data_IF_337392214878
#
_entry.id   IF_337392214878
#
_cell.length_a   1.000
_cell.length_b   1.000
_cell.length_c   1.000
_cell.angle_alpha   90.00
_cell.angle_beta   90.00
_cell.angle_gamma   90.00
#
_symmetry.space_group_name_H-M   'P 1'
#
loop_
_entity.id
_entity.type
_entity.pdbx_description
1 polymer ?
#
# COMPACT_ATOMS: atom_id res chain seq x y z
N UNK A 1 17.04 -56.78 0.46
CA UNK A 1 17.13 -55.59 1.30
C UNK A 1 15.87 -54.83 1.95
N UNK A 2 15.44 -54.70 3.49
CA UNK A 2 14.13 -54.78 4.36
C UNK A 2 15.24 -53.42 5.25
N UNK A 3 13.76 -52.62 5.14
CA UNK A 3 13.69 -51.15 5.98
C UNK A 3 13.16 -51.67 7.24
N UNK A 4 13.98 -51.36 8.61
CA UNK A 4 13.59 -51.73 9.62
C UNK A 4 12.57 -51.09 10.47
N UNK A 5 11.48 -51.24 10.74
CA UNK A 5 10.22 -50.12 11.16
C UNK A 5 10.08 -50.31 12.25
N UNK A 6 10.20 -49.52 13.46
CA UNK A 6 9.50 -49.11 14.71
C UNK A 6 8.70 -48.42 14.91
N UNK A 7 8.16 -48.32 16.18
CA UNK A 7 7.16 -46.80 16.60
C UNK A 7 7.26 -46.50 18.00
N UNK A 8 7.45 -45.24 17.96
CA UNK A 8 7.14 -44.53 19.33
C UNK A 8 6.44 -43.40 19.27
N UNK A 9 5.48 -43.99 20.03
CA UNK A 9 4.08 -43.19 20.09
C UNK A 9 3.12 -43.69 18.73
N UNK A 10 2.90 -42.39 18.47
CA UNK A 10 2.04 -42.06 17.29
C UNK A 10 3.08 -41.50 16.07
N UNK A 11 4.22 -41.64 16.30
CA UNK A 11 5.01 -41.52 15.04
C UNK A 11 5.50 -43.31 14.56
N UNK A 12 5.63 -43.33 13.05
CA UNK A 12 6.55 -44.37 12.60
C UNK A 12 8.24 -44.31 12.59
N UNK A 13 8.72 -45.07 12.29
CA UNK A 13 10.27 -44.84 12.28
C UNK A 13 10.87 -45.94 11.78
N UNK A 14 11.57 -45.40 10.40
CA UNK A 14 12.14 -46.40 9.77
C UNK A 14 14.22 -45.87 9.30
N UNK A 15 14.50 -47.26 9.48
CA UNK A 15 15.65 -47.35 9.19
C UNK A 15 16.24 -48.14 8.16
N UNK A 16 16.26 -47.90 7.00
CA UNK A 16 17.60 -48.75 5.42
C UNK A 16 18.78 -48.99 6.28
N UNK A 17 19.16 -49.91 5.80
CA UNK A 17 20.68 -50.79 5.96
C UNK A 17 21.42 -49.32 5.41
N UNK A 18 22.51 -49.02 6.24
CA UNK A 18 23.34 -47.97 5.93
C UNK A 18 23.18 -46.46 6.62
N UNK A 19 21.62 -46.26 7.22
CA UNK A 19 21.57 -45.33 7.48
C UNK A 19 22.17 -44.68 8.82
N UNK A 20 23.02 -43.76 9.15
CA UNK A 20 23.17 -43.57 10.50
C UNK A 20 21.83 -42.61 11.56
N UNK A 21 21.40 -41.91 10.96
CA UNK A 21 20.06 -41.75 11.79
C UNK A 21 18.74 -42.33 11.49
N UNK A 22 17.49 -42.60 11.92
CA UNK A 22 16.43 -42.90 11.50
C UNK A 22 15.37 -41.39 11.34
N UNK A 23 14.36 -42.27 10.36
CA UNK A 23 13.83 -41.29 9.73
C UNK A 23 12.13 -41.20 10.48
N UNK A 24 12.26 -40.13 11.00
CA UNK A 24 10.51 -40.16 11.48
C UNK A 24 9.71 -39.70 10.42
N UNK A 25 8.70 -40.76 10.67
CA UNK A 25 7.37 -40.57 9.75
C UNK A 25 6.64 -39.67 10.49
N UNK A 26 6.17 -38.34 10.88
CA UNK A 26 5.22 -37.63 12.16
C UNK A 26 4.31 -37.09 10.86
N UNK A 27 3.42 -36.67 11.46
CA UNK A 27 1.19 -36.53 10.55
C UNK A 27 2.46 -34.81 9.88
N UNK A 28 3.37 -34.11 10.22
CA UNK A 28 3.78 -32.82 10.08
C UNK A 28 4.25 -32.91 8.28
N UNK A 29 4.82 -34.04 8.05
CA UNK A 29 5.29 -34.71 6.63
C UNK A 29 3.77 -34.19 5.64
N UNK A 30 2.56 -34.00 5.78
CA UNK A 30 1.86 -33.79 5.24
C UNK A 30 0.83 -34.96 4.37
N UNK A 31 -0.02 -34.93 3.74
CA UNK A 31 -0.76 -35.56 2.85
C UNK A 31 -0.01 -36.10 2.19
N UNK A 32 -0.31 -37.32 1.73
CA UNK A 32 0.60 -38.29 0.65
C UNK A 32 1.38 -39.57 1.74
N UNK A 33 2.20 -39.08 2.61
CA UNK A 33 2.76 -39.41 3.66
C UNK A 33 2.91 -39.93 4.76
N UNK A 34 1.20 -40.47 5.18
CA UNK A 34 0.97 -41.15 5.99
C UNK A 34 1.10 -43.23 5.58
N UNK A 35 1.12 -44.14 7.09
CA UNK A 35 1.33 -45.12 6.91
C UNK A 35 0.66 -45.87 5.72
N UNK A 36 -0.67 -45.36 5.54
CA UNK A 36 -1.62 -46.27 4.59
C UNK A 36 -1.81 -45.92 3.64
N UNK A 37 -1.25 -44.45 3.03
CA UNK A 37 -0.59 -43.94 2.09
C UNK A 37 0.26 -44.79 0.98
N UNK A 38 1.53 -44.51 2.12
CA UNK A 38 2.79 -45.22 1.81
C UNK A 38 3.12 -46.64 1.39
N UNK A 39 1.80 -47.00 2.11
CA UNK A 39 1.72 -48.68 2.10
C UNK A 39 0.85 -48.91 0.83
N UNK A 40 0.06 -48.17 0.24
CA UNK A 40 -0.63 -48.63 -1.02
C UNK A 40 0.08 -48.00 -2.15
N UNK A 41 1.36 -46.73 -1.63
CA UNK A 41 1.96 -46.61 -3.06
C UNK A 41 2.94 -47.89 -3.06
N UNK A 42 4.08 -48.41 -2.12
CA UNK A 42 4.80 -49.52 -2.09
C UNK A 42 4.13 -50.79 -2.64
N UNK A 43 2.53 -50.90 -2.67
CA UNK A 43 1.96 -52.04 -3.15
C UNK A 43 1.60 -51.67 -4.35
N UNK A 44 1.71 -50.68 -5.21
CA UNK A 44 1.93 -50.38 -6.49
C UNK A 44 0.09 -49.62 -6.64
N UNK A 45 -0.57 -49.40 -5.71
CA UNK A 45 -1.85 -49.20 -5.84
C UNK A 45 -2.30 -47.71 -6.02
N UNK A 46 -1.08 -46.66 -5.47
CA UNK A 46 -1.34 -45.51 -5.80
C UNK A 46 -0.05 -45.01 -6.21
N UNK A 47 -0.13 -44.08 -7.36
CA UNK A 47 1.51 -42.97 -7.43
C UNK A 47 1.91 -42.52 -6.65
N UNK A 48 3.07 -42.28 -6.04
CA UNK A 48 3.64 -41.44 -4.93
C UNK A 48 3.92 -39.65 -5.79
N UNK A 49 2.89 -38.99 -5.65
CA UNK A 49 3.28 -37.67 -6.15
C UNK A 49 4.14 -36.77 -4.96
N UNK A 50 5.14 -36.66 -4.57
CA UNK A 50 5.95 -35.80 -3.82
C UNK A 50 5.41 -34.35 -3.88
N UNK A 51 5.65 -33.94 -2.37
CA UNK A 51 5.33 -32.51 -2.06
C UNK A 51 6.30 -31.51 -3.29
N UNK A 52 5.62 -30.98 -3.96
CA UNK A 52 6.51 -29.68 -4.61
C UNK A 52 6.95 -28.86 -3.57
N UNK A 53 8.12 -28.51 -2.85
CA UNK A 53 8.20 -27.36 -2.61
C UNK A 53 7.75 -25.90 -3.16
N UNK A 54 7.40 -25.22 -3.04
CA UNK A 54 6.53 -24.26 -3.67
C UNK A 54 7.60 -23.35 -3.59
N UNK A 55 8.01 -23.10 -4.76
CA UNK A 55 9.12 -22.01 -4.65
C UNK A 55 9.27 -20.82 -4.41
N UNK A 56 9.85 -20.44 -2.99
CA UNK A 56 9.75 -19.59 -2.24
C UNK A 56 10.60 -18.26 -3.00
N UNK A 57 9.39 -17.68 -3.60
CA UNK A 57 9.92 -16.42 -4.40
C UNK A 57 10.46 -15.62 -3.75
N UNK A 58 11.86 -15.60 -4.37
CA UNK A 58 12.92 -14.44 -3.70
C UNK A 58 12.68 -13.02 -3.56
N UNK A 59 11.90 -12.51 -3.02
CA UNK A 59 11.76 -10.95 -3.35
C UNK A 59 12.90 -10.14 -4.00
N UNK A 60 12.56 -9.39 -5.17
CA UNK A 60 13.94 -8.44 -5.96
C UNK A 60 14.51 -8.07 -4.95
N UNK A 61 15.91 -7.52 -4.57
CA UNK A 61 16.89 -7.09 -3.64
C UNK A 61 16.23 -5.80 -3.91
N UNK A 62 15.78 -4.92 -2.64
CA UNK A 62 15.03 -3.18 -2.57
C UNK A 62 16.24 -2.63 -2.03
N UNK A 63 16.57 -1.68 -2.13
CA UNK A 63 16.80 -1.06 -0.93
C UNK A 63 16.50 -0.53 -0.09
N UNK A 64 16.64 -0.85 1.28
CA UNK A 64 16.18 -0.50 2.82
C UNK A 64 17.10 0.15 3.03
N UNK A 65 16.83 0.91 4.14
CA UNK A 65 17.38 1.61 5.73
C UNK A 65 18.59 1.09 6.53
N UNK A 66 19.56 1.57 6.56
CA UNK A 66 20.38 0.69 7.23
C UNK A 66 19.98 0.57 9.19
N UNK A 67 20.51 -0.34 9.68
CA UNK A 67 19.48 -0.33 11.44
C UNK A 67 20.91 0.06 11.98
N UNK A 68 20.61 0.95 12.68
CA UNK A 68 20.90 1.68 14.02
C UNK A 68 21.33 0.83 15.63
N UNK A 69 22.44 -0.03 14.72
CA UNK A 69 22.93 -0.81 16.22
C UNK A 69 22.60 -0.33 17.67
N UNK A 70 23.28 1.12 17.39
CA UNK A 70 23.71 1.69 19.03
C UNK A 70 21.90 2.33 19.33
N UNK A 71 21.49 2.67 18.80
CA UNK A 71 20.08 3.15 19.23
C UNK A 71 18.89 1.68 19.82
N UNK A 72 19.35 0.87 18.75
CA UNK A 72 18.65 -0.86 19.07
C UNK A 72 19.09 -1.26 20.13
N UNK A 73 20.42 -0.94 20.65
CA UNK A 73 20.68 -1.59 21.23
C UNK A 73 20.46 -1.05 23.17
N UNK A 74 20.17 0.44 22.83
CA UNK A 74 20.00 1.41 23.93
C UNK A 74 18.23 1.16 24.03
N UNK A 75 17.49 0.71 22.97
CA UNK A 75 16.02 0.39 23.14
C UNK A 75 16.02 -1.15 23.70
N UNK A 76 16.77 -1.58 24.42
CA UNK A 76 16.89 -2.92 25.08
C UNK A 76 17.05 -4.39 24.18
N UNK A 77 17.39 -3.76 22.58
CA UNK A 77 17.90 -5.19 21.76
C UNK A 77 18.83 -5.89 22.47
N UNK A 78 19.30 -7.33 22.73
CA UNK A 78 19.69 -8.31 22.71
C UNK A 78 21.45 -8.33 21.58
N UNK A 79 22.40 -9.06 22.20
CA UNK A 79 23.63 -9.00 21.33
C UNK A 79 23.35 -10.27 20.44
N UNK A 80 22.20 -10.99 20.46
CA UNK A 80 21.89 -11.60 18.65
C UNK A 80 21.41 -10.84 17.69
N UNK A 81 20.88 -9.82 18.00
CA UNK A 81 20.20 -8.66 16.96
C UNK A 81 21.16 -7.93 16.79
N UNK A 82 22.31 -7.17 17.23
CA UNK A 82 23.74 -6.80 17.10
C UNK A 82 24.31 -7.87 15.90
N UNK A 83 24.84 -9.02 16.45
CA UNK A 83 25.18 -9.43 15.16
C UNK A 83 24.16 -9.73 14.17
N UNK A 84 23.13 -9.92 13.80
CA UNK A 84 22.20 -10.07 12.83
C UNK A 84 21.99 -9.03 11.95
N UNK A 85 22.21 -7.08 12.49
CA UNK A 85 21.90 -6.01 11.76
C UNK A 85 23.21 -5.60 11.24
N UNK A 86 24.44 -6.34 11.94
CA UNK A 86 25.97 -6.16 11.07
C UNK A 86 25.96 -6.65 9.32
N UNK A 87 25.26 -8.23 9.80
CA UNK A 87 24.99 -8.87 8.16
C UNK A 87 24.14 -8.44 7.75
N UNK A 88 22.93 -8.04 8.23
CA UNK A 88 21.40 -7.11 7.45
C UNK A 88 22.50 -5.78 6.68
N UNK A 89 22.85 -4.70 7.39
CA UNK A 89 24.05 -3.72 6.62
C UNK A 89 24.69 -4.06 6.14
N UNK A 90 25.64 -4.58 6.31
CA UNK A 90 26.52 -5.18 5.43
C UNK A 90 25.64 -5.88 3.55
N UNK A 91 24.80 -6.79 3.73
CA UNK A 91 23.76 -6.34 2.79
C UNK A 91 22.88 -5.58 1.71
N UNK A 92 23.07 -4.72 2.81
CA UNK A 92 21.85 -3.61 2.41
C UNK A 92 23.10 -2.15 1.53
N UNK A 93 24.16 -2.27 2.36
CA UNK A 93 25.57 -1.50 1.67
C UNK A 93 25.64 -2.02 0.03
N UNK A 94 25.41 -3.25 -0.07
CA UNK A 94 26.46 -3.86 -1.08
C UNK A 94 24.81 -3.55 -2.30
N UNK A 95 23.59 -3.78 -1.70
CA UNK A 95 22.74 -3.38 -2.68
C UNK A 95 22.39 -1.80 -2.63
N UNK A 96 22.82 -0.92 -1.65
CA UNK A 96 22.59 0.53 -1.88
C UNK A 96 23.62 0.83 -2.90
N UNK A 97 24.66 0.26 -3.10
CA UNK A 97 26.53 0.36 -4.08
C UNK A 97 25.59 0.19 -5.56
N UNK A 98 25.21 -1.30 -5.95
CA UNK A 98 24.73 -1.71 -6.58
C UNK A 98 23.67 -0.34 -7.66
N UNK A 99 22.49 0.00 -6.62
CA UNK A 99 21.87 1.00 -6.85
C UNK A 99 22.23 1.71 -7.46
N UNK A 100 23.14 2.61 -6.58
CA UNK A 100 23.76 3.93 -7.11
C UNK A 100 24.76 3.46 -8.37
N UNK A 101 25.12 2.85 -8.60
CA UNK A 101 26.24 2.18 -9.87
C UNK A 101 25.22 2.23 -11.31
N UNK A 102 23.87 1.27 -11.24
CA UNK A 102 23.04 0.93 -11.97
C UNK A 102 22.73 2.43 -12.51
N UNK A 103 22.59 2.89 -11.42
CA UNK A 103 21.78 4.57 -11.86
C UNK A 103 22.16 5.87 -12.03
N UNK A 104 23.51 5.62 -12.08
CA UNK A 104 24.84 6.58 -12.23
C UNK A 104 24.38 7.44 -10.99
N UNK A 105 24.73 6.98 -9.98
CA UNK A 105 24.42 8.16 -8.58
C UNK A 105 25.55 8.10 -8.00
N UNK A 106 26.85 8.07 -8.15
CA UNK A 106 27.87 7.82 -7.24
C UNK A 106 27.98 9.24 -6.48
N UNK A 107 27.82 10.14 -6.84
CA UNK A 107 27.96 11.48 -6.97
C UNK A 107 27.09 12.18 -5.95
N UNK A 108 26.96 12.52 -5.27
CA UNK A 108 26.57 12.76 -3.88
C UNK A 108 25.48 14.08 -4.02
N UNK A 109 25.98 14.65 -4.71
CA UNK A 109 25.17 16.30 -5.36
C UNK A 109 24.08 15.56 -6.40
N UNK A 110 24.31 15.00 -7.32
CA UNK A 110 23.43 14.21 -8.12
C UNK A 110 22.29 13.39 -7.38
N UNK A 111 22.22 12.81 -6.32
CA UNK A 111 21.75 11.76 -5.94
C UNK A 111 20.94 12.71 -4.65
N UNK A 112 21.43 13.35 -4.52
CA UNK A 112 20.94 14.65 -3.39
C UNK A 112 19.61 15.65 -4.51
N UNK A 113 19.72 16.01 -5.39
CA UNK A 113 19.18 16.21 -6.90
C UNK A 113 17.96 15.33 -7.27
N UNK A 114 18.21 14.31 -7.64
CA UNK A 114 17.19 13.05 -7.74
C UNK A 114 16.50 13.11 -6.85
N UNK A 115 16.99 12.89 -5.66
CA UNK A 115 15.93 12.58 -4.69
C UNK A 115 15.17 13.59 -4.75
N UNK A 116 15.19 14.84 -3.92
CA UNK A 116 14.87 15.89 -3.63
C UNK A 116 13.42 16.10 -5.48
N UNK A 117 14.27 15.83 -6.71
CA UNK A 117 13.38 15.70 -7.75
C UNK A 117 11.95 14.71 -7.83
N UNK A 118 12.55 13.79 -7.44
CA UNK A 118 11.17 12.57 -7.23
C UNK A 118 10.53 12.67 -6.11
N UNK A 119 10.74 13.56 -4.79
CA UNK A 119 9.76 14.16 -4.09
C UNK A 119 9.18 14.83 -4.31
N UNK A 120 9.70 15.93 -5.24
CA UNK A 120 8.60 17.06 -5.69
C UNK A 120 7.66 16.36 -6.79
N UNK A 121 7.75 15.29 -7.52
CA UNK A 121 7.59 14.66 -8.53
C UNK A 121 5.91 14.05 -7.53
N UNK A 122 6.95 13.36 -6.74
CA UNK A 122 5.17 12.23 -5.73
C UNK A 122 4.80 13.39 -5.33
N UNK A 123 5.09 14.55 -4.54
CA UNK A 123 3.66 15.59 -3.84
C UNK A 123 3.02 16.32 -5.04
N UNK A 124 3.73 16.29 -6.17
CA UNK A 124 2.90 17.17 -7.37
C UNK A 124 1.51 16.08 -7.87
N UNK A 125 2.17 14.39 -7.76
CA UNK A 125 1.20 13.41 -8.62
C UNK A 125 -0.04 13.58 -7.25
N UNK A 126 0.52 13.37 -5.77
CA UNK A 126 -0.62 13.56 -4.94
C UNK A 126 -1.67 14.75 -4.94
N UNK A 127 -1.16 15.96 -5.14
CA UNK A 127 -1.99 17.44 -5.32
C UNK A 127 -2.68 17.22 -6.27
N UNK A 128 -2.58 16.56 -7.83
CA UNK A 128 -3.13 16.41 -9.14
C UNK A 128 -4.37 15.17 -8.36
N UNK A 129 -4.15 14.23 -7.89
CA UNK A 129 -5.29 13.50 -7.86
C UNK A 129 -6.04 13.82 -6.94
N UNK A 130 -5.51 14.26 -5.78
CA UNK A 130 -5.85 15.02 -4.67
C UNK A 130 -7.93 15.84 -5.48
N UNK A 131 -6.99 16.91 -6.33
CA UNK A 131 -7.49 17.58 -7.05
C UNK A 131 -8.60 17.56 -7.57
N UNK A 132 -8.52 16.25 -8.41
CA UNK A 132 -9.27 15.51 -9.21
C UNK A 132 -10.65 14.94 -8.37
N UNK A 133 -10.13 14.30 -7.75
CA UNK A 133 -11.28 13.54 -6.02
C UNK A 133 -11.70 14.94 -5.70
N UNK A 134 -11.33 15.59 -5.56
CA UNK A 134 -12.50 17.03 -4.36
C UNK A 134 -13.64 17.64 -6.02
N UNK A 135 -12.79 17.84 -6.90
CA UNK A 135 -13.47 18.12 -8.45
C UNK A 135 -14.94 17.30 -8.72
N UNK A 136 -14.46 15.83 -8.93
CA UNK A 136 -15.05 14.86 -8.79
C UNK A 136 -16.29 14.66 -8.05
N UNK A 137 -15.93 14.96 -6.58
CA UNK A 137 -17.13 14.87 -5.04
C UNK A 137 -17.90 16.17 -5.67
N UNK A 138 -16.97 17.50 -5.92
CA UNK A 138 -17.94 18.27 -6.28
C UNK A 138 -19.15 18.17 -7.33
N UNK A 139 -18.18 18.01 -8.39
CA UNK A 139 -19.52 17.67 -9.72
C UNK A 139 -20.60 16.63 -9.14
N UNK A 140 -20.36 15.63 -8.54
CA UNK A 140 -21.39 14.57 -8.04
C UNK A 140 -22.63 15.35 -6.82
N UNK A 141 -22.43 16.04 -6.13
CA UNK A 141 -22.69 16.65 -4.92
C UNK A 141 -23.88 17.80 -6.09
N UNK A 142 -23.01 18.75 -7.29
CA UNK A 142 -23.44 19.92 -7.80
C UNK A 142 -24.85 18.83 -9.44
N UNK A 143 -24.54 17.98 -9.44
CA UNK A 143 -25.49 16.87 -10.16
C UNK A 143 -26.14 16.48 -9.47
N UNK A 144 -26.35 16.12 -8.42
CA UNK A 144 -27.31 16.27 -7.55
C UNK A 144 -28.15 17.20 -7.40
N UNK A 145 -27.86 18.54 -7.06
CA UNK A 145 -28.91 19.11 -6.53
C UNK A 145 -29.58 19.64 -8.41
N UNK A 146 -28.76 19.67 -9.09
CA UNK A 146 -28.98 20.00 -10.33
C UNK A 146 -30.09 18.75 -10.81
N UNK A 147 -30.37 17.77 -10.74
CA UNK A 147 -31.57 17.06 -11.12
C UNK A 147 -32.43 17.75 -10.06
N UNK A 148 -32.32 17.53 -8.53
CA UNK A 148 -33.26 17.64 -7.65
C UNK A 148 -34.04 18.86 -8.04
N UNK A 149 -33.42 20.23 -8.40
CA UNK A 149 -33.81 21.19 -8.75
C UNK A 149 -35.35 20.71 -10.08
N UNK A 150 -34.61 20.63 -10.95
CA UNK A 150 -35.37 19.96 -12.39
C UNK A 150 -36.18 19.96 -11.85
N UNK A 151 -36.30 18.58 -11.46
CA UNK A 151 -37.48 17.27 -10.94
C UNK A 151 -38.69 18.10 -9.76
N UNK A 152 -38.03 19.11 -9.10
CA UNK A 152 -38.89 19.72 -8.18
C UNK A 152 -39.51 21.13 -8.50
N UNK A 153 -39.12 21.34 -9.48
CA UNK A 153 -39.48 22.72 -10.39
C UNK A 153 -40.74 22.77 -10.56
N UNK A 154 -41.31 22.13 -11.23
CA UNK A 154 -42.72 22.19 -10.85
C UNK A 154 -43.65 22.46 -9.97
N UNK A 155 -43.63 21.23 -9.06
CA UNK A 155 -44.45 21.28 -7.61
C UNK A 155 -43.86 22.71 -6.91
N UNK A 156 -42.53 23.24 -6.94
CA UNK A 156 -42.51 24.64 -6.40
C UNK A 156 -43.49 25.49 -6.97
N UNK A 157 -43.35 25.19 -8.79
CA UNK A 157 -43.66 26.41 -9.64
C UNK A 157 -45.76 26.35 -8.99
N UNK A 158 -46.01 24.81 -8.32
CA UNK A 158 -47.27 24.99 -8.31
C UNK A 158 -47.69 25.91 -7.02
N UNK A 159 -46.76 25.46 -5.74
CA UNK A 159 -46.79 25.91 -4.22
C UNK A 159 -46.69 27.17 -4.63
N UNK A 160 -46.02 28.10 -5.97
CA UNK A 160 -45.60 29.63 -5.51
C UNK A 160 -47.20 29.97 -6.23
N UNK A 161 -47.94 29.20 -7.32
CA UNK A 161 -49.19 29.69 -8.09
C UNK A 161 -50.51 29.47 -6.58
N UNK A 162 -50.33 28.84 -5.59
CA UNK A 162 -51.56 28.35 -4.57
C UNK A 162 -51.05 29.45 -3.54
N UNK A 163 -50.07 29.90 -3.45
CA UNK A 163 -50.16 31.65 -2.85
C UNK A 163 -49.41 30.81 -2.01
N UNK A 164 -48.59 30.11 -1.61
CA UNK A 164 -47.54 29.43 -0.16
C UNK A 164 -48.69 28.74 0.38
N UNK A 165 -49.73 28.21 0.48
CA UNK A 165 -50.59 27.65 0.89
C UNK A 165 -50.21 26.42 2.07
N UNK A 166 -50.20 26.46 3.36
CA UNK A 166 -49.90 25.77 4.24
C UNK A 166 -50.35 24.02 4.54
N UNK A 167 -51.35 24.00 3.64
CA UNK A 167 -52.17 22.44 3.23
C UNK A 167 -51.25 22.08 2.40
N UNK A 168 -50.68 23.02 0.88
CA UNK A 168 -49.93 22.33 -0.15
C UNK A 168 -48.78 22.37 0.31
N UNK A 169 -48.05 22.47 1.46
CA UNK A 169 -46.65 22.78 2.01
C UNK A 169 -46.63 21.26 2.72
N UNK A 170 -47.28 21.01 3.75
CA UNK A 170 -47.57 20.03 4.14
C UNK A 170 -47.64 18.81 3.30
N UNK A 171 -48.17 18.86 1.76
CA UNK A 171 -48.37 17.06 1.52
C UNK A 171 -46.97 17.45 0.17
N UNK A 172 -46.10 18.23 -0.01
CA UNK A 172 -45.02 18.32 -0.83
C UNK A 172 -43.59 18.68 -0.14
N UNK A 173 -43.70 18.45 1.01
CA UNK A 173 -42.86 18.99 2.14
C UNK A 173 -41.19 19.00 1.63
N UNK A 174 -41.24 17.57 1.39
CA UNK A 174 -39.70 17.25 0.86
C UNK A 174 -39.18 17.49 -0.46
N UNK A 175 -40.22 17.63 -1.55
CA UNK A 175 -39.63 18.36 -2.82
C UNK A 175 -39.69 19.55 -2.88
N UNK A 176 -40.25 20.78 -1.53
CA UNK A 176 -39.98 22.25 -1.47
C UNK A 176 -39.21 21.87 -0.89
N UNK A 177 -38.97 21.14 0.28
CA UNK A 177 -36.82 21.62 0.68
C UNK A 177 -35.88 20.89 -0.04
N UNK A 178 -36.19 20.03 -0.89
CA UNK A 178 -34.85 19.85 -1.96
C UNK A 178 -34.52 21.01 -2.81
N UNK A 179 -35.82 21.73 -3.46
CA UNK A 179 -35.57 22.69 -4.31
C UNK A 179 -35.20 23.81 -3.58
N UNK A 180 -35.09 24.10 -2.11
CA UNK A 180 -34.63 25.64 -1.59
C UNK A 180 -33.79 24.77 -1.39
N UNK A 181 -32.74 23.58 -1.14
CA UNK A 181 -31.72 23.33 -0.94
C UNK A 181 -30.97 23.42 -1.70
N UNK A 182 -31.61 22.92 -2.99
CA UNK A 182 -30.64 22.87 -4.57
C UNK A 182 -30.59 24.76 -4.86
N UNK A 183 -31.23 25.24 -4.40
CA UNK A 183 -31.09 26.65 -4.97
C UNK A 183 -30.08 27.95 -4.19
N UNK A 184 -30.12 27.11 -2.62
CA UNK A 184 -29.00 27.76 -2.06
C UNK A 184 -28.10 27.35 -2.28
N UNK A 185 -27.36 26.01 -2.72
CA UNK A 185 -26.51 25.07 -3.18
C UNK A 185 -25.67 26.30 -4.28
N UNK A 186 -27.10 26.18 -5.18
CA UNK A 186 -26.25 27.16 -6.38
C UNK A 186 -26.09 28.81 -6.10
N UNK A 187 -26.74 28.95 -4.97
CA UNK A 187 -26.52 30.67 -4.55
C UNK A 187 -25.26 30.85 -4.04
N UNK A 188 -24.81 29.91 -3.19
CA UNK A 188 -23.17 29.92 -2.47
C UNK A 188 -21.94 29.54 -2.74
N UNK A 189 -22.40 28.58 -4.22
CA UNK A 189 -21.16 28.57 -5.60
C UNK A 189 -21.22 29.67 -6.30
N UNK A 190 -22.09 30.77 -6.23
CA UNK A 190 -22.40 32.27 -7.28
C UNK A 190 -22.36 31.62 -8.47
N UNK A 191 -22.89 30.31 -8.72
CA UNK A 191 -22.93 29.87 -10.18
C UNK A 191 -23.88 30.80 -10.80
N UNK A 192 -24.07 32.13 -11.57
CA UNK A 192 -24.48 32.45 -12.80
C UNK A 192 -25.32 31.45 -13.98
N UNK A 193 -24.50 30.56 -14.32
CA UNK A 193 -25.05 29.57 -15.39
C UNK A 193 -24.61 28.53 -14.79
N UNK A 194 -26.13 27.58 -14.72
CA UNK A 194 -25.85 26.45 -14.26
C UNK A 194 -25.67 25.49 -15.57
N UNK A 195 -24.07 24.61 -15.07
CA UNK A 195 -23.68 24.13 -15.93
C UNK A 195 -24.73 22.41 -16.80
N UNK A 196 -24.43 22.06 -17.88
CA UNK A 196 -25.93 20.81 -18.04
C UNK A 196 -24.91 19.70 -17.70
N UNK A 197 -25.76 18.83 -17.52
CA UNK A 197 -25.63 17.28 -16.76
C UNK A 197 -24.95 16.40 -17.74
N UNK A 198 -25.14 16.56 -18.76
CA UNK A 198 -24.12 16.16 -20.04
C UNK A 198 -22.40 16.87 -19.37
N UNK A 199 -22.60 18.25 -19.64
CA UNK A 199 -20.76 18.65 -19.50
C UNK A 199 -20.10 18.25 -18.46
N UNK A 200 -21.19 17.78 -16.85
CA UNK A 200 -20.95 17.69 -15.79
C UNK A 200 -19.82 16.16 -16.07
N UNK A 201 -20.94 15.45 -16.79
CA UNK A 201 -20.66 13.71 -16.77
C UNK A 201 -19.06 13.90 -18.07
N UNK A 202 -19.39 14.29 -18.66
CA UNK A 202 -17.94 14.72 -19.78
C UNK A 202 -17.32 14.67 -18.65
N UNK A 203 -17.01 15.96 -17.83
CA UNK A 203 -15.91 16.53 -16.88
C UNK A 203 -15.42 15.43 -16.07
N UNK A 204 -16.41 14.46 -15.61
CA UNK A 204 -16.16 13.44 -14.74
C UNK A 204 -15.76 12.60 -15.26
N UNK A 205 -15.87 12.14 -16.59
CA UNK A 205 -15.44 10.76 -17.07
C UNK A 205 -14.03 11.45 -17.74
N UNK A 206 -13.90 12.55 -17.71
CA UNK A 206 -12.58 12.66 -18.07
C UNK A 206 -11.43 12.83 -17.16
N UNK A 207 -12.06 13.45 -15.58
CA UNK A 207 -11.31 13.09 -14.62
C UNK A 207 -10.93 11.68 -14.03
N UNK A 208 -12.05 10.94 -14.32
CA UNK A 208 -11.49 9.72 -13.91
C UNK A 208 -10.71 8.79 -14.86
N UNK A 209 -10.36 9.14 -15.83
CA UNK A 209 -9.62 8.61 -17.02
C UNK A 209 -8.32 9.11 -16.47
N UNK A 210 -8.19 10.56 -16.30
CA UNK A 210 -6.79 10.82 -15.71
C UNK A 210 -6.41 10.40 -14.39
N UNK A 211 -7.43 10.43 -13.82
CA UNK A 211 -6.87 10.15 -12.23
C UNK A 211 -6.13 8.90 -12.03
N UNK A 212 -6.63 8.06 -13.31
CA UNK A 212 -6.22 6.65 -13.04
C UNK A 212 -4.52 6.51 -13.76
N UNK A 213 -4.85 7.24 -15.04
CA UNK A 213 -2.89 7.38 -15.53
C UNK A 213 -2.75 7.63 -14.31
N UNK A 214 -2.55 8.83 -13.59
CA UNK A 214 -2.06 9.58 -12.48
C UNK A 214 -1.87 8.44 -11.50
N UNK A 215 -2.90 7.76 -11.27
CA UNK A 215 -2.32 6.91 -9.63
C UNK A 215 -1.38 5.80 -10.87
N UNK A 216 -1.53 5.38 -11.80
CA UNK A 216 -0.24 4.44 -12.15
C UNK A 216 0.99 5.25 -11.89
N UNK A 217 1.31 5.89 -12.23
CA UNK A 217 2.70 7.23 -12.11
C UNK A 217 2.85 7.35 -10.43
N UNK A 218 1.86 7.48 -9.84
CA UNK A 218 2.04 7.88 -8.55
C UNK A 218 2.11 6.82 -7.84
N UNK A 219 1.87 5.38 -8.42
CA UNK A 219 2.53 4.05 -7.76
C UNK A 219 4.05 3.97 -7.96
N UNK A 220 4.73 4.13 -9.18
CA UNK A 220 5.87 4.13 -9.80
C UNK A 220 6.73 5.45 -8.72
N UNK A 221 5.96 6.63 -8.98
CA UNK A 221 7.24 7.42 -8.02
C UNK A 221 7.16 7.29 -6.72
N UNK A 222 6.42 6.45 -5.93
CA UNK A 222 6.54 6.08 -4.61
C UNK A 222 7.33 5.44 -4.34
N UNK A 223 7.44 4.20 -5.41
CA UNK A 223 8.39 3.04 -5.31
C UNK A 223 10.43 4.15 -5.40
N UNK A 224 10.21 4.91 -6.63
CA UNK A 224 11.65 5.61 -6.75
C UNK A 224 11.75 6.12 -6.19
N UNK A 225 10.85 7.27 -5.59
CA UNK A 225 11.22 7.93 -4.25
C UNK A 225 11.83 7.13 -3.32
N UNK A 226 11.24 6.51 -3.03
CA UNK A 226 11.33 5.22 -1.72
C UNK A 226 12.72 4.51 -1.97
N UNK A 227 13.31 4.01 -2.95
CA UNK A 227 14.66 3.80 -3.06
C UNK A 227 15.71 4.71 -3.00
N UNK A 228 15.40 5.39 -3.55
CA UNK A 228 16.31 7.21 -4.21
C UNK A 228 16.69 7.66 -2.36
N UNK A 229 15.40 8.40 -1.39
CA UNK A 229 15.81 7.94 -0.23
C UNK A 229 16.45 7.24 1.17
N UNK A 230 15.89 5.93 0.67
CA UNK A 230 17.00 4.99 1.10
C UNK A 230 17.99 5.00 0.95
N UNK A 231 18.13 5.08 -0.29
CA UNK A 231 19.91 5.19 -0.82
C UNK A 231 20.81 5.98 -0.11
N UNK A 232 20.06 7.28 -0.73
CA UNK A 232 20.49 8.68 -0.11
C UNK A 232 20.81 8.46 1.92
N UNK A 233 20.05 8.45 2.72
CA UNK A 233 19.77 8.11 3.87
C UNK A 233 20.98 7.37 4.36
N UNK A 234 21.04 6.10 3.51
CA UNK A 234 22.04 5.03 3.77
C UNK A 234 23.42 6.03 3.34
N UNK A 235 23.67 6.14 2.26
CA UNK A 235 25.33 6.97 2.19
C UNK A 235 25.05 8.06 2.66
N UNK A 236 24.62 9.16 3.20
CA UNK A 236 24.42 10.02 4.68
C UNK A 236 24.79 9.64 5.91
N UNK A 237 25.13 8.88 6.43
CA UNK A 237 25.09 7.64 7.46
C UNK A 237 26.78 7.23 7.06
N UNK A 238 27.22 6.81 5.74
CA UNK A 238 28.31 6.27 5.89
C UNK A 238 29.16 7.45 5.88
N UNK A 239 28.46 8.70 5.43
CA UNK A 239 29.14 9.52 5.43
C UNK A 239 29.67 10.66 6.62
N UNK A 240 28.58 9.90 7.60
CA UNK A 240 28.76 10.69 8.81
C UNK A 240 27.46 12.22 9.47
N UNK A 241 27.39 12.43 7.55
CA UNK A 241 25.94 13.18 8.12
C UNK A 241 24.44 12.79 8.62
N UNK A 242 24.39 11.68 8.78
CA UNK A 242 23.14 11.42 9.54
C UNK A 242 22.92 11.35 10.96
N UNK A 243 24.57 11.21 11.78
CA UNK A 243 24.54 10.96 13.22
C UNK A 243 24.70 13.00 13.42
N UNK A 244 25.37 13.73 12.77
CA UNK A 244 24.92 15.08 13.03
C UNK A 244 23.32 15.73 13.15
N UNK A 245 22.63 15.20 12.21
CA UNK A 245 21.27 15.37 12.10
C UNK A 245 20.43 15.26 13.08
N UNK A 246 20.86 13.72 13.57
CA UNK A 246 19.88 13.29 14.85
C UNK A 246 20.15 13.89 16.30
N UNK A 247 21.28 14.25 16.25
CA UNK A 247 22.21 14.62 17.75
C UNK A 247 20.87 16.20 17.46
N UNK A 248 21.33 17.25 16.30
CA UNK A 248 20.61 17.84 15.95
C UNK A 248 18.99 18.26 16.44
N UNK A 249 18.17 17.66 15.65
CA UNK A 249 16.67 17.32 16.07
C UNK A 249 16.96 17.19 17.64
N UNK A 250 17.30 16.35 18.52
CA UNK A 250 17.16 15.28 19.73
C UNK A 250 17.64 16.65 20.91
N UNK A 251 18.66 17.91 20.48
CA UNK A 251 18.75 18.79 20.88
C UNK A 251 18.05 20.23 20.66
N UNK A 252 17.05 20.22 19.54
CA UNK A 252 16.12 20.98 19.60
C UNK A 252 14.94 20.52 20.43
N UNK A 253 14.47 18.76 20.66
CA UNK A 253 13.50 18.54 21.04
C UNK A 253 13.49 18.38 23.00
N UNK A 254 15.05 18.37 23.24
CA UNK A 254 15.50 18.72 24.63
C UNK A 254 15.09 20.06 24.91
N UNK A 255 15.26 21.22 24.46
CA UNK A 255 15.57 22.40 24.58
C UNK A 255 13.79 23.10 24.93
N UNK A 256 13.06 22.61 24.19
CA UNK A 256 11.40 22.81 24.40
C UNK A 256 10.77 21.67 25.15
N UNK A 257 11.40 21.71 26.75
CA UNK A 257 10.68 20.56 27.80
C UNK A 257 10.97 21.37 28.71
#
# INVERSE_FOLDING_TARGET
>A
MGCEVSRRGQAIRLKAPGWKNVARMDEKLGQGYSEDEIRAVLAGEKQHTPRRKDAVSTPTPKVNLLVDIQAKLQAGKGAGYARWAKVFNLKQMAQTMNYLTEHGLLEYAVLEEKAAAATTRHNELSAQIKAAETRMAEIAVLRTHIINYVKTREVYAAYRKAGYSKKFLAEHEADILLHKAAKQAFDDLGIKKLPTVKSLQAEYATLLEGKKKDYAEYRRSREEMRELLAAKANVDRLMGYGEERQNDREKEQGQDR
#
